data_IF_324030195751
#
_entry.id   IF_324030195751
#
_cell.length_a   1.000
_cell.length_b   1.000
_cell.length_c   1.000
_cell.angle_alpha   90.00
_cell.angle_beta   90.00
_cell.angle_gamma   90.00
#
_symmetry.space_group_name_H-M   'P 1'
#
loop_
_entity.id
_entity.type
_entity.pdbx_description
1 polymer ?
#
# COMPACT_ATOMS: atom_id res chain seq x y z
N UNK A 1 -29.18 1.00 -11.55
CA UNK A 1 -27.37 0.79 -10.74
C UNK A 1 -27.16 -0.27 -9.88
N UNK A 2 -26.14 -1.14 -10.41
CA UNK A 2 -25.79 -2.05 -9.85
C UNK A 2 -25.74 -2.05 -8.28
N UNK A 3 -26.20 -3.22 -7.80
CA UNK A 3 -26.20 -3.17 -6.06
C UNK A 3 -24.71 -3.38 -5.73
N UNK A 4 -23.96 -2.51 -5.23
CA UNK A 4 -22.88 -2.09 -4.57
C UNK A 4 -23.02 -2.63 -3.48
N UNK A 5 -21.94 -3.88 -3.07
CA UNK A 5 -21.75 -4.63 -1.85
C UNK A 5 -21.04 -3.05 -0.93
N UNK A 6 -21.82 -3.84 0.73
CA UNK A 6 -21.52 -2.71 1.69
C UNK A 6 -19.62 -2.62 2.01
N UNK A 7 -19.26 -1.52 2.07
CA UNK A 7 -17.76 -1.28 1.91
C UNK A 7 -17.27 -1.96 3.44
N UNK A 8 -18.38 -1.66 4.48
CA UNK A 8 -18.24 -2.33 5.88
C UNK A 8 -18.07 -3.49 5.41
N UNK A 9 -19.09 -4.11 5.38
CA UNK A 9 -19.03 -5.68 5.01
C UNK A 9 -17.65 -6.24 4.37
N UNK A 10 -17.57 -5.81 3.53
CA UNK A 10 -16.27 -6.32 2.36
C UNK A 10 -14.90 -5.82 3.25
N UNK A 11 -14.85 -4.82 4.40
CA UNK A 11 -13.69 -4.81 4.98
C UNK A 11 -13.26 -5.84 5.70
N UNK A 12 -14.42 -6.07 6.35
CA UNK A 12 -14.54 -7.29 6.93
C UNK A 12 -14.04 -8.91 6.86
N UNK A 13 -14.67 -8.81 5.90
CA UNK A 13 -14.67 -10.41 4.85
C UNK A 13 -12.99 -10.46 4.39
N UNK A 14 -12.58 -9.40 3.92
CA UNK A 14 -11.24 -9.21 3.30
C UNK A 14 -9.71 -9.41 4.66
N UNK A 15 -10.11 -9.14 6.05
CA UNK A 15 -9.43 -9.19 6.42
C UNK A 15 -9.92 -10.72 7.74
N UNK A 16 -10.82 -11.16 7.66
CA UNK A 16 -11.16 -12.38 8.04
C UNK A 16 -10.36 -13.61 8.19
N UNK A 17 -9.33 -13.67 7.11
CA UNK A 17 -8.59 -14.59 6.01
C UNK A 17 -6.98 -14.40 6.97
N UNK A 18 -6.68 -13.36 7.47
CA UNK A 18 -5.66 -13.09 8.30
C UNK A 18 -5.25 -13.64 9.55
N UNK A 19 -4.24 -14.37 10.34
CA UNK A 19 -4.06 -14.06 11.28
C UNK A 19 -4.01 -13.00 11.77
N UNK A 20 -4.67 -12.77 13.39
CA UNK A 20 -5.15 -11.90 14.49
C UNK A 20 -3.93 -10.68 14.26
N UNK A 21 -2.67 -10.98 14.12
CA UNK A 21 -1.40 -9.98 14.20
C UNK A 21 -1.55 -9.05 12.87
N UNK A 22 -1.71 -9.86 12.16
CA UNK A 22 -1.78 -9.18 10.53
C UNK A 22 -3.12 -8.67 10.09
N UNK A 23 -4.65 -9.17 10.87
CA UNK A 23 -5.62 -8.44 10.26
C UNK A 23 -5.77 -7.02 11.38
N UNK A 24 -5.00 -6.74 12.36
CA UNK A 24 -4.96 -5.63 13.08
C UNK A 24 -4.28 -4.91 12.58
N UNK A 25 -2.72 -5.07 11.74
CA UNK A 25 -2.15 -4.32 11.31
C UNK A 25 -2.66 -3.93 9.94
N UNK A 26 -3.71 -4.85 9.44
CA UNK A 26 -4.22 -4.74 7.42
C UNK A 26 -5.32 -3.97 7.91
N UNK A 27 -6.14 -3.86 9.30
CA UNK A 27 -7.38 -3.35 9.41
C UNK A 27 -7.04 -1.73 9.59
N UNK A 28 -5.98 -1.41 9.67
CA UNK A 28 -5.40 0.45 9.66
C UNK A 28 -5.03 0.26 7.94
N UNK A 29 -4.78 -0.34 7.32
CA UNK A 29 -4.59 0.07 6.11
C UNK A 29 -5.96 -0.16 5.26
N UNK A 30 -6.64 -0.08 5.40
CA UNK A 30 -8.31 -0.63 4.62
C UNK A 30 -8.86 0.59 5.03
N UNK A 31 -9.42 1.32 4.66
CA UNK A 31 -10.07 2.59 5.51
C UNK A 31 -11.73 2.98 4.16
N UNK A 32 -12.81 2.86 4.58
CA UNK A 32 -13.53 3.03 3.86
C UNK A 32 -13.62 4.70 3.69
N UNK A 33 -13.57 5.27 2.36
CA UNK A 33 -13.32 6.66 1.81
C UNK A 33 -14.96 7.04 2.35
N UNK A 34 -14.47 8.16 3.04
CA UNK A 34 -15.73 9.00 2.98
C UNK A 34 -15.30 10.31 3.19
N UNK A 35 -15.62 11.31 2.59
CA UNK A 35 -15.46 12.58 2.48
C UNK A 35 -16.33 13.54 3.72
N UNK A 36 -15.90 14.11 5.02
CA UNK A 36 -16.83 14.39 5.44
C UNK A 36 -16.83 16.06 5.54
N UNK A 37 -17.66 16.65 6.21
CA UNK A 37 -17.56 17.85 5.91
C UNK A 37 -16.24 18.82 6.00
N UNK A 38 -16.00 19.39 5.67
CA UNK A 38 -14.29 20.75 5.54
C UNK A 38 -13.68 19.23 4.65
N UNK A 39 -14.43 18.45 3.24
CA UNK A 39 -13.18 17.82 2.75
C UNK A 39 -12.28 17.06 3.65
N UNK A 40 -13.06 16.84 5.04
CA UNK A 40 -11.71 15.86 6.00
C UNK A 40 -11.76 14.26 5.53
N UNK A 41 -10.77 13.86 5.46
CA UNK A 41 -10.67 12.33 5.06
C UNK A 41 -10.11 11.29 5.83
N UNK A 42 -11.01 9.83 6.52
CA UNK A 42 -10.56 9.03 7.33
C UNK A 42 -8.41 8.93 6.78
N UNK A 43 -7.98 9.10 8.19
CA UNK A 43 -6.35 8.89 8.25
C UNK A 43 -6.33 7.36 7.69
N UNK A 44 -5.50 7.11 7.33
CA UNK A 44 -5.33 5.76 6.62
C UNK A 44 -3.88 5.50 7.07
N UNK A 45 -3.09 4.37 7.72
CA UNK A 45 -1.73 4.21 8.54
C UNK A 45 -1.37 3.94 6.71
N UNK A 46 -0.27 4.43 6.42
CA UNK A 46 0.99 4.27 5.08
C UNK A 46 2.24 4.08 5.73
N UNK A 47 2.94 4.20 4.99
CA UNK A 47 4.98 4.15 4.80
C UNK A 47 4.77 3.02 5.78
N UNK A 48 4.36 2.21 6.55
CA UNK A 48 5.02 1.54 7.38
C UNK A 48 5.50 0.02 6.58
N UNK A 49 6.63 -0.80 7.22
CA UNK A 49 7.30 -2.20 6.90
C UNK A 49 6.28 -3.03 6.32
N UNK A 50 6.31 -3.32 5.18
CA UNK A 50 5.48 -4.34 4.72
C UNK A 50 5.15 -6.08 6.22
N UNK A 51 4.30 -6.46 5.92
CA UNK A 51 3.77 -7.70 6.30
C UNK A 51 5.06 -9.07 5.70
N UNK A 52 6.08 -9.54 6.31
CA UNK A 52 6.38 -11.01 6.15
C UNK A 52 5.39 -11.92 5.23
N UNK A 53 5.31 -12.22 3.95
CA UNK A 53 4.89 -13.32 3.60
C UNK A 53 3.48 -12.65 3.17
N UNK A 54 2.93 -11.46 2.70
CA UNK A 54 1.56 -11.26 2.22
C UNK A 54 1.28 -10.75 0.77
N UNK A 55 2.52 -11.17 0.32
CA UNK A 55 2.52 -10.95 -1.32
C UNK A 55 2.62 -9.77 -1.88
N UNK A 56 3.57 -8.55 -1.20
CA UNK A 56 3.32 -7.17 -1.41
C UNK A 56 3.41 -7.03 -3.03
N UNK A 57 3.21 -5.81 -3.51
CA UNK A 57 3.36 -5.30 -4.72
C UNK A 57 5.20 -3.94 -4.69
N UNK A 58 5.18 -3.93 -3.51
CA UNK A 58 6.41 -3.00 -3.47
C UNK A 58 7.24 -3.58 -3.88
N UNK A 59 8.41 -2.49 -4.72
CA UNK A 59 9.77 -2.95 -4.66
C UNK A 59 10.22 -2.40 -3.47
N UNK A 60 11.89 -2.45 -3.96
CA UNK A 60 12.58 -1.88 -3.04
C UNK A 60 13.51 0.03 -3.38
N UNK A 61 14.16 -0.06 -2.37
CA UNK A 61 14.82 1.60 -2.29
C UNK A 61 15.57 1.70 -3.47
N UNK A 62 16.50 0.60 -4.30
CA UNK A 62 17.61 0.29 -5.21
C UNK A 62 16.75 1.16 -6.39
N UNK A 63 15.18 -0.24 -6.58
CA UNK A 63 14.47 0.41 -7.85
C UNK A 63 14.11 1.66 -7.83
N UNK A 64 13.64 2.70 -6.75
CA UNK A 64 12.69 3.97 -6.36
C UNK A 64 14.69 5.16 -7.01
N UNK A 65 15.35 4.34 -6.38
CA UNK A 65 16.55 5.44 -6.75
C UNK A 65 17.22 5.43 -8.34
N UNK A 66 17.55 4.16 -8.63
CA UNK A 66 18.03 3.98 -9.73
C UNK A 66 16.83 4.01 -10.90
N UNK A 67 16.17 3.13 -10.80
CA UNK A 67 15.19 2.95 -11.92
C UNK A 67 14.15 3.54 -12.14
N UNK A 68 13.85 4.64 -10.92
CA UNK A 68 13.01 5.71 -11.51
C UNK A 68 13.66 7.06 -11.54
N UNK A 69 14.23 7.21 -10.91
CA UNK A 69 15.00 9.21 -10.20
C UNK A 69 15.96 8.88 -11.35
N UNK A 70 17.08 8.19 -10.99
CA UNK A 70 18.35 7.87 -11.28
C UNK A 70 18.43 7.98 -12.81
N UNK A 71 17.81 6.72 -13.30
CA UNK A 71 17.76 5.77 -15.17
C UNK A 71 17.07 6.69 -16.00
N UNK A 72 16.35 7.95 -15.41
CA UNK A 72 16.22 8.41 -17.03
C UNK A 72 17.33 9.28 -17.67
N UNK A 73 18.49 10.07 -16.71
CA UNK A 73 19.30 10.40 -16.79
C UNK A 73 20.43 10.21 -18.04
N UNK A 74 20.50 10.66 -18.64
CA UNK A 74 21.04 10.43 -20.48
C UNK A 74 22.77 10.74 -20.52
N UNK A 75 22.74 11.37 -19.87
CA UNK A 75 24.62 11.89 -19.61
C UNK A 75 25.03 11.31 -18.84
N UNK A 76 24.99 10.53 -17.64
CA UNK A 76 25.37 9.56 -16.32
C UNK A 76 25.39 8.69 -17.10
N UNK A 77 26.43 7.90 -16.74
CA UNK A 77 26.69 6.35 -16.53
C UNK A 77 26.37 5.61 -14.97
N UNK A 78 25.15 5.29 -15.06
CA UNK A 78 24.53 4.65 -13.34
C UNK A 78 25.13 3.29 -13.00
N UNK A 79 26.12 3.12 -12.73
CA UNK A 79 26.63 1.60 -12.26
C UNK A 79 25.90 0.89 -11.02
N UNK A 80 25.56 0.01 -11.26
CA UNK A 80 24.60 -1.14 -10.42
C UNK A 80 25.69 -1.79 -9.61
N UNK A 81 26.27 -1.41 -8.18
CA UNK A 81 26.98 -2.23 -7.52
C UNK A 81 26.60 -2.94 -6.86
N UNK A 82 27.11 -4.01 -6.86
CA UNK A 82 26.76 -5.57 -5.93
C UNK A 82 25.86 -6.25 -6.94
N UNK A 83 25.64 -7.90 -6.48
CA UNK A 83 24.81 -8.73 -6.65
C UNK A 83 23.08 -8.02 -6.60
#
# INVERSE_FOLDING_TARGET
MAHQPDPSKIKEKLIQKYPTKVARKRSQQIVINNVGNNQAVPEITANVRTTPGIITQRGCTYAGCKGVVLGPTRDIVNITHGP
#
